data_IF_959814763390
#
_entry.id   IF_959814763390
#
_cell.length_a   1.000
_cell.length_b   1.000
_cell.length_c   1.000
_cell.angle_alpha   90.00
_cell.angle_beta   90.00
_cell.angle_gamma   90.00
#
_symmetry.space_group_name_H-M   'P 1'
#
loop_
_entity.id
_entity.type
_entity.pdbx_description
1 polymer ?
#
# COMPACT_ATOMS: atom_id res chain seq x y z
N UNK A 1 -38.35 -16.20 -5.93
CA UNK A 1 -37.96 -15.05 -5.22
C UNK A 1 -36.26 -15.48 -5.41
N UNK A 2 -35.65 -14.38 -6.71
CA UNK A 2 -34.51 -15.03 -7.12
C UNK A 2 -33.05 -14.99 -6.55
N UNK A 3 -32.65 -16.03 -5.72
CA UNK A 3 -31.41 -16.20 -5.05
C UNK A 3 -29.98 -15.98 -6.24
N UNK A 4 -30.13 -14.79 -6.82
CA UNK A 4 -28.72 -14.41 -7.89
C UNK A 4 -28.13 -13.63 -6.90
N UNK A 5 -27.27 -14.51 -5.69
CA UNK A 5 -25.88 -14.17 -5.56
C UNK A 5 -24.51 -14.17 -6.47
N UNK A 6 -24.57 -13.32 -7.65
CA UNK A 6 -23.75 -13.40 -8.50
C UNK A 6 -22.69 -13.86 -8.64
N UNK A 7 -21.80 -14.84 -8.73
CA UNK A 7 -20.32 -14.83 -7.88
C UNK A 7 -19.68 -13.75 -8.52
N UNK A 8 -19.00 -12.96 -7.60
CA UNK A 8 -18.23 -11.95 -8.16
C UNK A 8 -16.99 -12.85 -8.73
N UNK A 9 -16.69 -11.90 -10.40
CA UNK A 9 -15.72 -12.71 -11.20
C UNK A 9 -14.44 -12.29 -10.41
N UNK A 10 -13.84 -13.29 -9.84
CA UNK A 10 -12.08 -12.44 -8.90
C UNK A 10 -11.69 -11.44 -10.50
N UNK A 11 -11.39 -11.94 -11.52
CA UNK A 11 -10.77 -10.95 -12.60
C UNK A 11 -11.56 -9.48 -12.36
N UNK A 12 -12.95 -9.48 -12.19
CA UNK A 12 -13.41 -8.14 -11.98
C UNK A 12 -13.15 -7.43 -10.93
N UNK A 13 -12.97 -8.17 -9.64
CA UNK A 13 -12.26 -7.71 -8.65
C UNK A 13 -11.15 -7.11 -8.20
N UNK A 14 -10.48 -7.82 -9.19
CA UNK A 14 -8.80 -7.46 -9.29
C UNK A 14 -8.41 -5.78 -10.23
N UNK A 15 -9.38 -6.21 -11.09
CA UNK A 15 -9.27 -5.05 -11.97
C UNK A 15 -9.49 -3.77 -11.20
N UNK A 16 -10.82 -4.08 -10.75
CA UNK A 16 -11.37 -2.53 -10.12
C UNK A 16 -10.61 -2.16 -8.95
N UNK A 17 -9.52 -3.73 -8.03
CA UNK A 17 -8.59 -2.93 -7.26
C UNK A 17 -7.75 -2.35 -8.23
N UNK A 18 -6.57 -2.64 -8.64
CA UNK A 18 -5.98 -2.63 -9.51
C UNK A 18 -6.06 -0.82 -9.91
N UNK A 19 -7.17 -0.41 -10.57
CA UNK A 19 -8.02 0.98 -11.03
C UNK A 19 -7.83 1.65 -9.99
N UNK A 20 -8.18 1.24 -8.54
CA UNK A 20 -8.65 1.92 -7.26
C UNK A 20 -7.17 2.33 -7.20
N UNK A 21 -6.62 1.27 -6.90
CA UNK A 21 -4.52 1.50 -6.37
C UNK A 21 -4.32 2.78 -7.67
N UNK A 22 -4.46 2.54 -8.96
CA UNK A 22 -4.28 3.74 -9.49
C UNK A 22 -4.42 5.10 -9.78
N UNK A 23 -6.18 5.04 -9.33
CA UNK A 23 -6.62 6.54 -8.64
C UNK A 23 -6.04 7.10 -7.88
N UNK A 24 -5.57 6.39 -6.88
CA UNK A 24 -4.83 7.20 -5.08
C UNK A 24 -4.17 7.30 -5.55
N UNK A 25 -2.70 6.80 -6.11
CA UNK A 25 -1.67 6.51 -6.14
C UNK A 25 -1.61 7.96 -7.32
N UNK A 26 -1.93 8.34 -7.89
CA UNK A 26 -2.20 9.71 -9.18
C UNK A 26 -2.72 10.57 -7.96
N UNK A 27 -3.75 10.40 -7.35
CA UNK A 27 -4.01 11.19 -6.21
C UNK A 27 -2.90 12.06 -4.90
N UNK A 28 -2.16 10.71 -4.70
CA UNK A 28 -0.89 11.16 -3.88
C UNK A 28 -0.54 11.92 -4.67
N UNK A 29 0.31 11.29 -5.81
CA UNK A 29 1.33 12.23 -6.22
C UNK A 29 1.29 13.82 -6.38
N UNK A 30 -0.31 13.44 -7.26
CA UNK A 30 -1.13 15.46 -7.09
C UNK A 30 -0.74 16.16 -5.86
N UNK A 31 -1.37 15.63 -4.75
CA UNK A 31 -1.45 15.85 -3.99
C UNK A 31 -0.10 16.56 -3.45
N UNK A 32 0.49 15.56 -3.10
CA UNK A 32 2.37 15.73 -3.03
C UNK A 32 3.21 17.19 -3.62
N UNK A 33 2.70 16.90 -5.13
CA UNK A 33 3.51 18.42 -5.93
C UNK A 33 2.79 19.56 -5.23
N UNK A 34 1.19 19.42 -5.41
CA UNK A 34 0.57 20.75 -4.59
C UNK A 34 1.15 21.44 -3.20
N UNK A 35 1.25 20.14 -2.08
CA UNK A 35 1.90 20.45 -1.44
C UNK A 35 3.13 21.19 -1.03
N UNK A 36 3.75 20.27 -2.20
CA UNK A 36 5.87 20.84 -1.91
C UNK A 36 5.72 22.20 -3.13
N UNK A 37 5.22 22.30 -4.23
CA UNK A 37 4.93 23.35 -4.96
C UNK A 37 4.80 24.80 -5.08
N UNK A 38 2.77 24.21 -4.74
CA UNK A 38 1.87 25.05 -4.68
C UNK A 38 1.99 26.37 -3.29
N UNK A 39 2.10 25.47 -2.52
CA UNK A 39 2.48 26.44 -0.91
C UNK A 39 3.57 26.95 -1.03
N UNK A 40 4.17 27.74 -0.48
CA UNK A 40 5.38 27.89 0.40
C UNK A 40 5.83 26.85 1.28
N UNK A 41 6.83 27.09 1.48
CA UNK A 41 7.96 26.73 2.59
C UNK A 41 7.08 26.33 3.78
N UNK A 42 6.54 25.30 4.50
CA UNK A 42 5.77 25.00 5.86
C UNK A 42 5.64 26.32 6.99
N UNK A 43 7.04 26.88 7.29
CA UNK A 43 7.48 27.67 8.28
C UNK A 43 6.65 29.31 7.54
N UNK A 44 6.39 29.36 6.32
CA UNK A 44 5.99 31.09 6.14
C UNK A 44 4.70 30.74 5.10
N UNK A 45 3.84 29.62 5.89
CA UNK A 45 2.43 29.35 4.59
C UNK A 45 1.22 29.69 5.78
N UNK A 46 1.63 30.10 6.36
CA UNK A 46 -0.01 31.21 7.75
C UNK A 46 -0.78 32.21 6.56
N UNK A 47 -1.42 31.77 6.05
CA UNK A 47 -2.42 32.83 5.71
C UNK A 47 -2.67 32.37 4.22
N UNK A 48 -2.09 31.24 3.75
CA UNK A 48 -2.02 30.75 2.66
C UNK A 48 -3.37 29.71 2.27
N UNK A 49 -4.03 30.23 1.19
CA UNK A 49 -5.42 29.40 1.14
C UNK A 49 -5.73 28.94 -0.33
N UNK A 50 -5.54 27.46 -0.89
CA UNK A 50 -5.73 26.89 -2.16
C UNK A 50 -7.18 25.98 -2.30
N UNK A 51 -8.12 26.83 -2.81
CA UNK A 51 -9.71 26.31 -2.77
C UNK A 51 -10.24 26.49 -0.94
N UNK A 52 -9.82 27.32 -0.60
CA UNK A 52 -10.31 27.33 0.97
C UNK A 52 -9.76 26.09 1.63
N UNK A 53 -8.83 25.44 1.37
CA UNK A 53 -7.78 25.14 2.68
C UNK A 53 -6.35 25.46 2.77
N UNK A 54 -6.46 25.45 3.84
CA UNK A 54 -5.08 25.86 4.20
C UNK A 54 -3.79 25.23 4.04
N UNK A 55 -2.49 25.42 4.22
CA UNK A 55 -1.61 24.21 4.24
C UNK A 55 -1.64 22.88 4.87
N UNK A 56 -2.12 22.91 6.08
CA UNK A 56 -2.35 21.78 7.07
C UNK A 56 -3.72 20.54 6.53
N UNK A 57 -4.62 21.67 6.05
CA UNK A 57 -5.40 20.78 5.06
C UNK A 57 -5.17 19.86 3.99
N UNK A 58 -4.33 20.50 3.16
CA UNK A 58 -3.52 20.17 1.90
C UNK A 58 -2.99 18.85 2.65
N UNK A 59 -2.09 18.80 3.84
CA UNK A 59 -1.07 17.83 4.14
C UNK A 59 -1.85 16.66 4.92
N UNK A 60 -3.04 17.06 5.35
CA UNK A 60 -3.60 16.24 6.06
C UNK A 60 -4.24 14.98 4.17
N UNK A 61 -5.24 15.86 3.61
CA UNK A 61 -5.10 15.26 1.99
C UNK A 61 -4.02 14.26 1.74
N UNK A 62 -2.84 14.67 1.98
CA UNK A 62 -2.37 13.87 1.29
C UNK A 62 -1.58 12.68 2.09
N UNK A 63 -1.94 12.95 3.59
CA UNK A 63 -1.12 11.81 4.47
C UNK A 63 -2.52 10.90 4.66
N UNK A 64 -4.10 11.33 4.63
CA UNK A 64 -5.20 10.51 4.49
C UNK A 64 -5.02 9.70 2.93
N UNK A 65 -4.97 10.26 1.63
CA UNK A 65 -4.24 9.17 0.26
C UNK A 65 -3.14 8.29 0.69
N UNK A 66 -2.37 8.75 1.74
CA UNK A 66 -0.96 7.77 1.58
C UNK A 66 -1.68 6.65 2.45
N UNK A 67 -2.27 6.71 3.69
CA UNK A 67 -2.60 5.40 4.64
C UNK A 67 -3.50 4.82 3.50
N UNK A 68 -4.61 5.23 2.68
CA UNK A 68 -5.38 4.53 2.05
C UNK A 68 -4.45 3.84 0.55
N UNK A 69 -3.50 4.25 0.42
CA UNK A 69 -2.67 3.64 -0.97
C UNK A 69 -1.92 2.42 -0.03
N UNK A 70 -1.17 2.91 1.00
CA UNK A 70 -1.10 1.84 1.91
C UNK A 70 -2.04 0.64 2.03
N UNK A 71 -2.46 0.66 2.70
CA UNK A 71 -4.10 -0.38 3.33
C UNK A 71 -4.66 -0.73 1.35
N UNK A 72 -4.37 -0.39 0.35
CA UNK A 72 -4.65 -0.63 -0.88
C UNK A 72 -3.56 -1.97 -1.83
N UNK A 73 -2.22 -1.39 -1.26
CA UNK A 73 -1.62 -2.12 -1.72
C UNK A 73 -1.20 -3.43 -0.70
N UNK A 74 -1.14 -3.25 0.42
CA UNK A 74 -1.48 -4.82 0.97
C UNK A 74 -2.68 -5.41 0.92
N UNK A 75 -3.84 -5.02 0.64
CA UNK A 75 -4.59 -5.71 0.53
C UNK A 75 -4.75 -6.08 -1.28
N UNK A 76 -4.13 -5.71 -2.35
CA UNK A 76 -3.67 -5.99 -3.72
C UNK A 76 -2.60 -7.38 -3.48
N UNK A 77 -1.44 -7.22 -2.50
CA UNK A 77 -0.64 -7.91 -2.24
C UNK A 77 -1.37 -9.12 -1.59
N UNK A 78 -2.04 -9.25 -1.18
CA UNK A 78 -2.77 -10.47 -0.02
C UNK A 78 -3.59 -10.91 -1.07
N UNK A 79 -3.64 -10.71 -2.18
CA UNK A 79 -5.16 -11.33 -2.99
C UNK A 79 -4.01 -11.87 -4.00
N UNK A 80 -2.90 -11.00 -4.88
CA UNK A 80 -2.16 -11.85 -5.38
C UNK A 80 -1.14 -12.86 -4.95
N UNK A 81 -1.35 -12.74 -3.58
CA UNK A 81 0.01 -13.20 -2.64
C UNK A 81 0.43 -15.18 -3.06
N UNK A 82 -0.72 -15.90 -3.87
CA UNK A 82 -1.03 -17.24 -4.77
C UNK A 82 -0.24 -17.31 -5.87
N UNK A 83 -0.29 -16.50 -6.45
CA UNK A 83 0.48 -15.64 -7.46
C UNK A 83 2.10 -15.03 -7.69
N UNK A 84 2.26 -14.95 -6.53
CA UNK A 84 3.49 -14.36 -6.00
C UNK A 84 4.40 -15.66 -5.51
N UNK A 85 3.90 -16.65 -4.40
CA UNK A 85 4.30 -17.87 -3.80
C UNK A 85 4.56 -18.67 -5.74
N UNK A 86 3.54 -18.93 -6.55
CA UNK A 86 3.98 -19.27 -7.69
C UNK A 86 5.03 -18.91 -8.69
N UNK A 87 5.83 -17.97 -8.70
CA UNK A 87 6.57 -16.80 -9.48
C UNK A 87 7.58 -17.64 -8.56
N UNK A 88 8.13 -17.15 -7.44
CA UNK A 88 9.28 -18.10 -6.54
C UNK A 88 9.45 -19.08 -6.92
N UNK A 89 8.57 -20.10 -6.47
CA UNK A 89 8.56 -21.21 -6.93
C UNK A 89 9.00 -21.52 -8.17
N UNK A 90 8.63 -21.00 -8.86
CA UNK A 90 9.21 -20.89 -10.39
C UNK A 90 10.65 -20.56 -10.63
N UNK A 91 11.17 -19.81 -10.42
CA UNK A 91 12.51 -18.86 -10.14
C UNK A 91 13.11 -19.94 -9.30
N UNK A 92 12.75 -20.55 -8.51
CA UNK A 92 13.71 -21.41 -7.55
C UNK A 92 13.89 -22.93 -8.73
N UNK A 93 12.80 -23.44 -8.84
CA UNK A 93 13.06 -24.28 -10.16
C UNK A 93 14.15 -24.56 -11.01
N UNK A 94 14.08 -23.26 -11.68
CA UNK A 94 14.69 -22.59 -12.63
C UNK A 94 16.50 -22.82 -12.49
N UNK A 95 16.43 -22.41 -11.05
CA UNK A 95 17.77 -21.80 -10.62
C UNK A 95 18.18 -23.52 -10.08
N UNK A 96 17.54 -24.65 -9.38
CA UNK A 96 17.98 -25.54 -8.97
C UNK A 96 18.02 -26.56 -9.73
N UNK A 97 17.46 -26.90 -11.06
CA UNK A 97 16.79 -27.87 -11.75
C UNK A 97 16.50 -28.92 -11.65
N UNK A 98 15.15 -28.53 -10.87
CA UNK A 98 14.49 -29.48 -9.83
C UNK A 98 13.07 -29.75 -10.85
N UNK A 99 12.45 -30.91 -11.20
CA UNK A 99 11.59 -31.10 -11.97
C UNK A 99 10.41 -31.61 -11.45
N UNK A 100 10.47 -31.62 -10.06
CA UNK A 100 9.39 -32.46 -9.15
C UNK A 100 8.54 -30.95 -8.27
N UNK A 101 6.95 -30.72 -9.07
CA UNK A 101 6.01 -30.60 -8.50
C UNK A 101 5.73 -30.08 -7.15
N UNK A 102 6.19 -29.34 -6.26
CA UNK A 102 5.69 -29.20 -5.03
C UNK A 102 4.24 -28.89 -4.25
N UNK A 103 3.76 -29.95 -3.68
CA UNK A 103 2.86 -29.99 -3.31
C UNK A 103 2.65 -29.59 -1.83
N UNK A 104 2.84 -27.54 -2.44
CA UNK A 104 2.62 -26.90 -1.02
C UNK A 104 1.06 -26.38 -1.02
N UNK A 105 0.83 -27.14 0.30
CA UNK A 105 -1.07 -27.03 0.91
C UNK A 105 -1.03 -25.23 0.76
N UNK A 106 -2.34 -25.29 0.44
CA UNK A 106 -2.64 -23.52 0.42
C UNK A 106 -2.61 -23.23 1.77
N UNK A 107 -2.87 -23.84 3.03
CA UNK A 107 -2.80 -22.98 4.54
C UNK A 107 -1.30 -22.52 4.40
N UNK A 108 0.06 -22.89 4.13
CA UNK A 108 0.78 -22.78 4.63
C UNK A 108 1.75 -21.96 3.76
N UNK A 109 1.32 -20.99 2.09
CA UNK A 109 1.22 -20.28 2.09
C UNK A 109 0.51 -19.25 2.15
N UNK A 110 -0.70 -19.05 3.04
CA UNK A 110 -1.03 -18.02 3.29
C UNK A 110 -0.53 -17.62 4.77
N UNK A 111 -0.10 -18.61 5.44
CA UNK A 111 1.09 -18.58 6.84
C UNK A 111 2.23 -17.29 6.03
N UNK A 112 3.18 -17.53 5.22
CA UNK A 112 3.85 -17.11 5.19
C UNK A 112 3.24 -15.48 4.29
N UNK A 113 2.26 -15.30 3.75
CA UNK A 113 2.31 -14.00 3.26
C UNK A 113 1.66 -13.23 4.55
N UNK A 114 0.83 -13.78 5.73
CA UNK A 114 0.45 -12.85 6.64
C UNK A 114 1.88 -12.78 7.65
N UNK A 115 2.29 -13.63 7.93
CA UNK A 115 3.89 -13.59 8.56
C UNK A 115 4.87 -12.29 7.79
N UNK A 116 5.13 -12.39 6.42
CA UNK A 116 5.55 -11.32 6.22
C UNK A 116 4.94 -9.92 6.01
N UNK A 117 3.67 -9.79 6.07
CA UNK A 117 3.03 -8.74 6.23
C UNK A 117 2.96 -8.14 7.77
N UNK A 118 2.98 -9.32 8.05
CA UNK A 118 3.15 -8.75 9.87
C UNK A 118 4.47 -8.02 10.18
N UNK A 119 5.92 -9.03 9.64
CA UNK A 119 6.74 -8.46 9.71
C UNK A 119 7.31 -6.98 9.64
N UNK A 120 6.42 -6.38 7.80
CA UNK A 120 6.65 -5.38 7.14
C UNK A 120 6.59 -4.34 8.27
N UNK A 121 4.67 -4.68 8.65
CA UNK A 121 4.41 -3.30 9.32
C UNK A 121 5.04 -3.65 10.68
N UNK A 122 5.56 -4.37 11.30
CA UNK A 122 6.26 -4.15 12.68
C UNK A 122 7.38 -3.26 12.16
N UNK A 123 8.01 -3.94 11.14
CA UNK A 123 9.35 -2.85 11.03
C UNK A 123 9.24 -1.43 10.93
N UNK A 124 8.53 -1.29 10.15
CA UNK A 124 7.84 0.47 9.91
C UNK A 124 7.41 1.19 11.21
N UNK A 125 7.07 0.22 11.78
CA UNK A 125 6.40 0.47 13.00
C UNK A 125 7.44 1.24 13.93
N UNK A 126 8.57 0.33 14.16
CA UNK A 126 9.90 0.23 15.11
C UNK A 126 10.71 1.62 14.70
N UNK A 127 10.83 1.41 13.09
CA UNK A 127 11.34 2.64 12.30
C UNK A 127 10.76 3.95 12.52
N UNK A 128 9.14 4.24 12.76
CA UNK A 128 8.63 5.53 13.14
C UNK A 128 8.62 5.37 14.30
N UNK A 129 8.53 4.58 15.60
CA UNK A 129 9.12 5.08 17.26
C UNK A 129 10.70 5.59 17.19
N UNK A 130 11.36 4.66 16.46
CA UNK A 130 13.04 5.39 16.61
C UNK A 130 13.03 6.63 16.57
N UNK A 131 12.25 7.37 15.42
CA UNK A 131 12.28 8.43 14.53
C UNK A 131 11.38 9.50 15.44
N UNK A 132 10.23 8.88 15.96
CA UNK A 132 9.65 9.93 17.09
C UNK A 132 11.04 10.20 18.65
N UNK A 133 11.15 8.93 19.05
CA UNK A 133 12.18 8.77 19.84
C UNK A 133 13.82 9.76 20.02
N UNK A 134 13.89 9.72 18.44
CA UNK A 134 15.27 10.71 17.89
C UNK A 134 15.27 12.04 17.71
N UNK A 135 13.70 12.48 17.59
CA UNK A 135 13.76 14.08 17.46
C UNK A 135 13.91 15.40 18.19
N UNK A 136 14.54 16.02 18.02
CA UNK A 136 15.13 16.93 18.69
C UNK A 136 14.06 18.35 18.78
N UNK A 137 14.05 18.89 19.41
CA UNK A 137 13.53 20.34 19.71
C UNK A 137 14.36 22.11 19.08
N UNK A 138 13.78 22.56 18.74
CA UNK A 138 14.71 23.88 18.40
C UNK A 138 15.45 23.91 20.09
N UNK A 139 16.85 24.31 19.99
CA UNK A 139 17.51 24.74 20.78
C UNK A 139 17.65 26.39 21.42
#
# INVERSE_FOLDING_TARGET
>A
MLNMAKKLNKTAINFWLDAFLLCIFLALCWSSVVVRYVFPPAANSEGWTLWGGDYLAWTDIQFVTLCLMVAAVLLHIMLHWTWVCGVIASWNRKRLGSTEKPQADTGSRTLWGVGLLILIVNVLGVAIAAAVLTIQGPI
#
